data_IF_202509931571
#
_entry.id   IF_202509931571
#
_cell.length_a   1.000
_cell.length_b   1.000
_cell.length_c   1.000
_cell.angle_alpha   90.00
_cell.angle_beta   90.00
_cell.angle_gamma   90.00
#
_symmetry.space_group_name_H-M   'P 1'
#
loop_
_entity.id
_entity.type
_entity.pdbx_description
1 polymer ?
#
# COMPACT_ATOMS: atom_id res chain seq x y z
N UNK A 1 -25.13 61.95 -82.19
CA UNK A 1 -23.89 61.43 -81.43
C UNK A 1 -23.58 60.13 -81.90
N UNK A 2 -22.47 59.15 -82.22
CA UNK A 2 -22.44 58.31 -82.68
C UNK A 2 -22.67 57.55 -81.21
N UNK A 3 -23.47 56.67 -81.00
CA UNK A 3 -23.13 55.75 -79.81
C UNK A 3 -22.33 54.27 -80.11
N UNK A 4 -21.24 54.51 -79.21
CA UNK A 4 -20.08 53.44 -79.52
C UNK A 4 -20.53 52.17 -79.14
N UNK A 5 -20.68 51.11 -79.69
CA UNK A 5 -20.54 50.15 -79.00
C UNK A 5 -19.49 48.75 -79.46
N UNK A 6 -19.48 47.95 -78.65
CA UNK A 6 -18.82 47.36 -79.07
C UNK A 6 -19.81 45.70 -79.47
N UNK A 7 -18.87 44.89 -80.70
CA UNK A 7 -19.05 43.73 -81.18
C UNK A 7 -18.60 42.83 -80.88
N UNK A 8 -18.91 41.75 -79.84
CA UNK A 8 -18.64 40.56 -79.76
C UNK A 8 -18.78 39.63 -80.77
N UNK A 9 -18.03 39.14 -81.48
CA UNK A 9 -18.22 37.84 -82.61
C UNK A 9 -18.05 36.67 -81.78
N UNK A 10 -19.29 35.82 -81.61
CA UNK A 10 -19.22 34.34 -81.09
C UNK A 10 -19.02 33.41 -82.21
N UNK A 11 -17.75 32.66 -82.51
CA UNK A 11 -17.61 31.93 -83.56
C UNK A 11 -17.68 30.46 -82.83
N UNK A 12 -18.79 29.58 -82.64
CA UNK A 12 -19.11 28.41 -82.18
C UNK A 12 -18.16 27.20 -83.19
N UNK A 13 -18.30 27.34 -84.22
CA UNK A 13 -16.98 25.81 -84.94
C UNK A 13 -17.11 26.91 -86.39
N UNK A 14 -15.63 26.50 -86.99
CA UNK A 14 -15.23 26.42 -87.99
C UNK A 14 -16.13 26.47 -89.66
N UNK A 15 -16.98 26.20 -89.50
CA UNK A 15 -18.27 26.20 -90.08
C UNK A 15 -19.43 27.23 -90.12
N UNK A 16 -19.77 27.16 -89.05
CA UNK A 16 -20.56 27.86 -88.49
C UNK A 16 -21.28 29.55 -88.24
N UNK A 17 -21.96 29.78 -88.96
CA UNK A 17 -22.41 31.46 -89.33
C UNK A 17 -22.31 32.13 -87.78
N UNK A 18 -21.20 33.21 -87.76
CA UNK A 18 -21.25 34.09 -86.83
C UNK A 18 -22.23 34.91 -86.13
N UNK A 19 -22.44 34.85 -84.93
CA UNK A 19 -23.34 35.54 -84.30
C UNK A 19 -22.60 37.07 -83.68
N UNK A 20 -23.22 38.05 -83.89
CA UNK A 20 -23.03 39.74 -83.50
C UNK A 20 -23.49 39.48 -82.44
N UNK A 21 -22.98 40.19 -81.24
CA UNK A 21 -23.60 40.31 -80.43
C UNK A 21 -22.89 41.95 -80.08
N UNK A 22 -24.13 42.79 -80.27
CA UNK A 22 -23.87 44.68 -79.86
C UNK A 22 -24.04 44.57 -78.09
N UNK A 23 -22.79 45.10 -77.92
CA UNK A 23 -23.12 45.75 -76.32
C UNK A 23 -22.56 46.95 -76.30
N UNK A 24 -23.65 47.57 -75.86
CA UNK A 24 -23.31 49.49 -75.64
C UNK A 24 -22.41 49.13 -73.85
N UNK A 25 -21.85 50.45 -74.21
CA UNK A 25 -21.15 50.88 -72.98
C UNK A 25 -21.79 50.52 -71.42
N UNK A 26 -23.08 51.25 -71.77
CA UNK A 26 -23.93 51.36 -70.62
C UNK A 26 -24.01 49.92 -69.96
N UNK A 27 -24.12 49.64 -70.78
CA UNK A 27 -24.47 47.61 -70.63
C UNK A 27 -23.17 46.90 -69.55
N UNK A 28 -22.19 46.93 -70.49
CA UNK A 28 -20.88 46.73 -70.21
C UNK A 28 -20.42 47.52 -68.42
N UNK A 29 -20.93 48.62 -68.29
CA UNK A 29 -20.28 49.04 -67.08
C UNK A 29 -21.35 48.49 -66.24
N UNK A 30 -22.72 48.62 -66.59
CA UNK A 30 -23.58 47.98 -65.50
C UNK A 30 -23.48 46.18 -65.09
N UNK A 31 -22.84 45.14 -66.08
CA UNK A 31 -22.56 44.04 -65.87
C UNK A 31 -21.27 44.35 -65.06
N UNK A 32 -20.24 45.42 -65.10
CA UNK A 32 -19.10 45.15 -63.98
C UNK A 32 -19.12 45.40 -63.10
N UNK A 33 -20.45 46.05 -62.40
CA UNK A 33 -20.58 46.57 -61.35
C UNK A 33 -21.43 45.34 -61.01
N UNK A 34 -22.49 44.84 -61.32
CA UNK A 34 -23.29 44.08 -60.68
C UNK A 34 -22.33 43.11 -60.69
N UNK A 35 -21.06 42.47 -61.57
CA UNK A 35 -20.05 41.47 -60.86
C UNK A 35 -18.89 41.99 -60.12
N UNK A 36 -19.00 43.02 -59.89
CA UNK A 36 -18.43 43.68 -58.71
C UNK A 36 -19.28 43.41 -57.17
N UNK A 37 -20.57 43.48 -57.24
CA UNK A 37 -21.19 43.85 -56.04
C UNK A 37 -21.42 41.75 -55.51
N UNK A 38 -21.42 41.16 -56.75
CA UNK A 38 -21.20 39.61 -56.31
C UNK A 38 -20.06 39.49 -55.82
N UNK A 39 -19.11 39.68 -56.26
CA UNK A 39 -17.48 39.07 -55.44
C UNK A 39 -17.96 39.91 -54.21
N UNK A 40 -18.22 41.51 -54.12
CA UNK A 40 -18.11 41.57 -51.97
C UNK A 40 -19.04 40.99 -51.82
N UNK A 41 -20.25 40.76 -51.98
CA UNK A 41 -21.54 39.36 -51.50
C UNK A 41 -20.63 38.32 -51.03
N UNK A 42 -20.20 37.39 -51.64
CA UNK A 42 -19.30 36.47 -51.62
C UNK A 42 -18.20 36.61 -51.10
N UNK A 43 -17.60 37.37 -50.49
CA UNK A 43 -16.53 37.70 -49.81
C UNK A 43 -16.99 38.49 -48.13
N UNK A 44 -17.70 38.40 -48.01
CA UNK A 44 -18.77 39.32 -46.97
C UNK A 44 -20.04 37.57 -46.36
N UNK A 45 -20.34 37.02 -47.30
CA UNK A 45 -20.50 35.88 -46.84
C UNK A 45 -19.05 34.96 -46.42
N UNK A 46 -18.63 34.98 -46.93
CA UNK A 46 -17.10 33.90 -46.29
C UNK A 46 -16.42 34.38 -44.79
N UNK A 47 -16.58 35.77 -45.13
CA UNK A 47 -16.09 36.42 -43.69
C UNK A 47 -16.78 36.21 -42.43
N UNK A 48 -18.31 36.15 -42.28
CA UNK A 48 -19.64 36.14 -41.82
C UNK A 48 -19.23 33.86 -41.23
N UNK A 49 -19.35 33.60 -42.62
CA UNK A 49 -19.07 31.93 -42.30
C UNK A 49 -17.91 31.41 -41.83
N UNK A 50 -16.38 31.58 -42.13
CA UNK A 50 -15.33 32.04 -41.32
C UNK A 50 -15.72 32.02 -39.50
N UNK A 51 -16.28 33.40 -39.21
CA UNK A 51 -15.87 34.27 -37.69
C UNK A 51 -17.60 33.11 -37.29
N UNK A 52 -18.23 32.79 -37.62
CA UNK A 52 -19.16 31.56 -36.81
C UNK A 52 -18.43 30.33 -36.43
N UNK A 53 -17.24 29.74 -37.87
CA UNK A 53 -16.90 28.75 -37.30
C UNK A 53 -16.14 28.84 -36.11
N UNK A 54 -15.58 30.35 -36.21
CA UNK A 54 -14.12 30.32 -35.22
C UNK A 54 -14.67 30.76 -33.64
N UNK A 55 -16.25 31.05 -33.74
CA UNK A 55 -17.32 31.36 -32.39
C UNK A 55 -17.40 30.07 -32.12
N UNK A 56 -17.86 28.86 -32.65
CA UNK A 56 -18.25 27.61 -32.57
C UNK A 56 -17.10 26.92 -31.79
N UNK A 57 -15.86 26.63 -32.51
CA UNK A 57 -14.32 26.20 -32.11
C UNK A 57 -14.22 26.50 -30.86
N UNK A 58 -13.98 27.90 -30.37
CA UNK A 58 -14.18 28.77 -28.93
C UNK A 58 -14.81 27.77 -27.80
N UNK A 59 -16.10 28.16 -28.28
CA UNK A 59 -17.58 27.51 -27.51
C UNK A 59 -17.14 26.06 -27.01
N UNK A 60 -16.44 25.38 -28.13
CA UNK A 60 -16.30 23.80 -27.99
C UNK A 60 -14.65 24.02 -27.36
N UNK A 61 -13.84 24.51 -27.44
CA UNK A 61 -12.81 24.41 -26.35
C UNK A 61 -13.13 25.32 -24.61
N UNK A 62 -13.87 25.90 -24.74
CA UNK A 62 -13.96 26.43 -23.26
C UNK A 62 -15.36 25.74 -22.67
N UNK A 63 -16.07 24.85 -23.40
CA UNK A 63 -17.12 23.51 -22.68
C UNK A 63 -15.89 22.15 -22.60
N UNK A 64 -15.05 21.94 -23.13
CA UNK A 64 -13.72 20.98 -22.57
C UNK A 64 -13.16 21.60 -21.42
N UNK A 65 -12.76 22.73 -21.72
CA UNK A 65 -11.84 23.16 -20.77
C UNK A 65 -12.71 23.14 -19.29
N UNK A 66 -13.83 23.37 -19.62
CA UNK A 66 -15.29 23.46 -17.86
C UNK A 66 -15.07 22.14 -17.51
N UNK A 67 -15.08 21.07 -18.34
CA UNK A 67 -15.44 19.50 -18.09
C UNK A 67 -14.37 19.24 -17.38
N UNK A 68 -13.10 19.42 -18.12
CA UNK A 68 -11.92 18.98 -17.33
C UNK A 68 -11.67 19.68 -16.08
N UNK A 69 -12.08 20.79 -16.13
CA UNK A 69 -11.99 22.06 -14.60
C UNK A 69 -13.22 21.12 -13.66
N UNK A 70 -14.16 20.53 -14.16
CA UNK A 70 -15.14 19.67 -13.09
C UNK A 70 -14.51 18.51 -12.58
N UNK A 71 -13.68 17.76 -13.37
CA UNK A 71 -13.32 16.30 -13.54
C UNK A 71 -12.06 16.45 -12.34
N UNK A 72 -11.33 17.99 -12.34
CA UNK A 72 -10.26 17.95 -11.85
C UNK A 72 -10.71 18.11 -10.20
N UNK A 73 -11.98 19.45 -10.02
CA UNK A 73 -12.69 18.91 -8.79
C UNK A 73 -12.86 18.10 -7.91
N UNK A 74 -14.06 17.22 -8.67
CA UNK A 74 -13.91 16.30 -8.29
C UNK A 74 -12.81 15.48 -7.85
N UNK A 75 -11.81 15.08 -8.92
CA UNK A 75 -10.67 14.35 -8.32
C UNK A 75 -10.07 14.71 -6.99
N UNK A 76 -10.04 16.25 -6.37
CA UNK A 76 -9.39 17.09 -5.55
C UNK A 76 -10.20 16.30 -4.25
N UNK A 77 -12.22 16.34 -4.08
CA UNK A 77 -12.84 16.07 -3.04
C UNK A 77 -12.31 14.70 -2.96
N UNK A 78 -12.13 13.64 -3.82
CA UNK A 78 -12.09 12.22 -4.04
C UNK A 78 -10.67 11.97 -2.92
N UNK A 79 -9.74 12.75 -3.27
CA UNK A 79 -8.11 12.63 -2.35
C UNK A 79 -8.35 13.54 -1.48
N UNK A 80 -8.92 14.47 -0.98
CA UNK A 80 -9.46 14.97 0.19
C UNK A 80 -9.73 14.03 1.20
N UNK A 81 -10.91 13.14 0.73
CA UNK A 81 -11.89 12.20 1.47
C UNK A 81 -11.24 10.75 1.94
N UNK A 82 -9.82 10.80 0.94
CA UNK A 82 -9.10 9.54 0.82
C UNK A 82 -8.29 9.77 2.00
N UNK A 83 -7.37 11.20 2.12
CA UNK A 83 -6.57 11.07 3.33
C UNK A 83 -7.17 11.61 4.36
N UNK A 84 -8.30 12.32 4.44
CA UNK A 84 -8.80 12.14 5.99
C UNK A 84 -9.17 11.01 6.38
N UNK A 85 -9.93 9.55 6.01
CA UNK A 85 -9.69 8.09 5.73
C UNK A 85 -8.63 7.86 6.44
N UNK A 86 -7.29 7.85 6.02
CA UNK A 86 -5.90 7.43 6.13
C UNK A 86 -5.77 8.02 7.42
N UNK A 87 -6.14 9.54 7.90
CA UNK A 87 -5.72 9.97 9.12
C UNK A 87 -6.51 9.44 10.18
N UNK A 88 -7.94 8.96 9.92
CA UNK A 88 -8.57 8.25 11.44
C UNK A 88 -7.93 7.01 11.31
N UNK A 89 -7.33 6.15 10.61
CA UNK A 89 -7.06 4.89 10.56
C UNK A 89 -5.77 5.07 10.83
N UNK A 90 -4.89 6.07 10.95
CA UNK A 90 -3.19 6.13 11.12
C UNK A 90 -3.55 6.07 12.30
N UNK A 91 -4.23 7.08 12.98
CA UNK A 91 -4.46 7.27 15.04
C UNK A 91 -5.24 6.10 15.08
N UNK A 92 -6.21 5.48 15.05
CA UNK A 92 -6.71 3.99 15.18
C UNK A 92 -5.30 3.15 15.91
N UNK A 93 -4.77 2.75 14.64
CA UNK A 93 -4.06 2.24 14.37
C UNK A 93 -2.70 2.65 15.78
N UNK A 94 -2.39 3.82 16.03
CA UNK A 94 -0.98 4.07 16.96
C UNK A 94 -1.40 3.97 17.73
N UNK A 95 -3.30 4.33 18.52
CA UNK A 95 -3.53 4.37 19.41
C UNK A 95 -3.43 2.77 20.18
N UNK A 96 -4.38 1.57 19.11
CA UNK A 96 -3.92 -0.07 19.01
C UNK A 96 -2.33 0.15 19.25
N UNK A 97 -1.69 0.25 18.71
CA UNK A 97 0.09 -0.01 18.85
C UNK A 97 0.12 0.22 20.00
N UNK A 98 0.37 1.19 21.27
CA UNK A 98 0.43 1.74 22.03
C UNK A 98 1.39 3.02 21.75
N UNK A 99 1.83 3.37 20.33
CA UNK A 99 2.64 4.17 20.26
C UNK A 99 2.60 5.48 20.08
N UNK A 100 1.71 6.05 20.87
CA UNK A 100 1.29 7.48 20.86
C UNK A 100 2.08 8.11 21.97
N UNK A 101 2.61 7.47 22.28
CA UNK A 101 4.28 8.26 23.38
C UNK A 101 5.20 8.42 22.73
N UNK A 102 5.61 7.49 21.27
CA UNK A 102 6.23 8.13 20.72
C UNK A 102 6.42 8.96 19.80
N UNK A 103 5.01 9.16 19.53
CA UNK A 103 4.67 10.34 18.07
C UNK A 103 5.24 11.89 18.78
N UNK A 104 4.97 11.96 20.16
CA UNK A 104 5.42 13.27 20.51
C UNK A 104 6.61 14.10 20.23
N UNK A 105 8.11 13.23 20.19
CA UNK A 105 9.00 13.35 19.68
C UNK A 105 9.29 13.94 18.03
N UNK A 106 7.87 13.45 16.49
CA UNK A 106 8.12 13.63 16.00
C UNK A 106 6.64 14.03 15.41
N UNK A 107 6.77 15.67 15.49
CA UNK A 107 5.49 16.50 14.95
C UNK A 107 5.62 16.48 13.34
N UNK A 108 5.03 15.90 12.60
CA UNK A 108 4.73 15.56 11.27
C UNK A 108 4.65 17.74 10.68
N UNK A 109 5.10 18.37 10.58
CA UNK A 109 4.69 19.88 10.49
C UNK A 109 3.16 19.78 9.83
N UNK A 110 2.74 20.22 11.04
CA UNK A 110 1.42 20.86 11.18
C UNK A 110 0.53 21.29 9.59
N UNK A 111 0.80 20.59 8.85
CA UNK A 111 0.11 20.40 7.61
C UNK A 111 -1.65 21.13 7.63
N UNK A 112 -1.97 22.47 8.18
CA UNK A 112 -3.14 22.97 8.21
C UNK A 112 -3.77 23.09 6.49
N UNK A 113 -4.16 22.08 5.96
CA UNK A 113 -3.87 22.40 4.67
C UNK A 113 -5.35 21.10 4.13
N UNK A 114 -6.68 21.31 4.98
CA UNK A 114 -7.99 21.17 4.41
C UNK A 114 -8.50 22.18 3.48
N UNK A 115 -8.87 21.97 2.38
CA UNK A 115 -9.26 22.68 1.57
C UNK A 115 -11.05 23.28 2.47
N UNK A 116 -11.35 23.98 3.13
CA UNK A 116 -12.45 24.00 3.60
C UNK A 116 -13.58 24.58 2.28
N UNK A 117 -14.95 24.33 2.72
CA UNK A 117 -15.50 24.94 2.11
C UNK A 117 -15.60 26.56 1.52
N UNK A 118 -15.20 27.48 2.29
CA UNK A 118 -14.34 28.79 1.66
C UNK A 118 -13.50 28.58 0.87
N UNK A 119 -12.60 27.91 0.86
CA UNK A 119 -11.60 27.74 0.40
C UNK A 119 -11.93 27.11 -1.50
N UNK A 120 -12.77 26.30 -1.18
CA UNK A 120 -13.43 26.04 -2.84
C UNK A 120 -14.67 27.11 -3.39
N UNK A 121 -15.07 27.95 -2.99
CA UNK A 121 -15.93 29.00 -3.02
C UNK A 121 -15.09 30.13 -3.65
N UNK A 122 -13.78 30.21 -2.75
CA UNK A 122 -12.87 31.22 -3.48
C UNK A 122 -11.99 31.21 -4.74
N UNK A 123 -11.90 29.68 -4.89
CA UNK A 123 -11.61 28.82 -6.05
C UNK A 123 -12.24 29.20 -7.55
N UNK A 124 -13.74 29.05 -6.78
CA UNK A 124 -14.45 29.53 -7.89
C UNK A 124 -14.74 30.80 -8.40
N UNK A 125 -14.90 31.72 -7.35
CA UNK A 125 -14.84 33.13 -7.86
C UNK A 125 -13.35 34.04 -8.07
N UNK A 126 -12.33 33.50 -8.08
CA UNK A 126 -11.14 33.14 -8.14
C UNK A 126 -10.80 33.09 -10.10
N UNK A 127 -11.48 32.26 -10.66
CA UNK A 127 -11.85 31.44 -11.52
C UNK A 127 -12.77 32.38 -12.35
N UNK A 128 -13.63 32.83 -12.00
CA UNK A 128 -14.30 33.47 -13.12
C UNK A 128 -13.76 35.24 -12.89
N UNK A 129 -12.46 35.53 -12.14
CA UNK A 129 -11.84 36.95 -12.04
C UNK A 129 -10.40 36.44 -12.93
N UNK A 130 -9.84 35.39 -12.75
CA UNK A 130 -8.70 35.22 -13.48
C UNK A 130 -8.15 33.77 -13.39
N UNK A 131 -8.57 33.10 -14.43
CA UNK A 131 -8.61 31.45 -15.12
C UNK A 131 -7.10 31.10 -14.61
N UNK A 132 -6.27 31.72 -15.04
CA UNK A 132 -4.59 31.58 -15.29
C UNK A 132 -4.49 30.75 -13.73
N UNK A 133 -4.90 32.12 -12.75
CA UNK A 133 -4.05 31.87 -11.24
C UNK A 133 -5.31 30.90 -10.57
N UNK A 134 -5.67 30.70 -10.79
CA UNK A 134 -7.13 29.69 -10.23
C UNK A 134 -6.64 28.30 -10.93
N UNK A 135 -6.62 28.19 -12.06
CA UNK A 135 -5.55 26.58 -12.85
C UNK A 135 -4.45 26.07 -12.31
N UNK A 136 -3.51 27.95 -12.09
CA UNK A 136 -2.25 27.28 -11.32
C UNK A 136 -2.30 26.84 -9.83
N UNK A 137 -3.05 27.78 -8.35
CA UNK A 137 -3.00 27.05 -7.64
C UNK A 137 -3.66 26.14 -7.62
N UNK A 138 -4.73 25.33 -8.33
CA UNK A 138 -5.41 23.70 -8.39
C UNK A 138 -4.01 23.48 -8.59
N UNK A 139 -2.92 23.54 -9.83
CA UNK A 139 -2.14 22.62 -9.81
C UNK A 139 -0.85 22.66 -8.64
N UNK A 140 -0.70 23.61 -7.67
CA UNK A 140 -0.33 23.10 -6.67
C UNK A 140 -0.96 22.39 -5.77
N UNK A 141 -2.08 22.70 -5.36
CA UNK A 141 -2.86 21.97 -4.57
C UNK A 141 -2.65 20.49 -4.46
N UNK A 142 -3.05 20.24 -5.94
CA UNK A 142 -2.95 18.81 -6.38
C UNK A 142 -1.26 18.18 -6.22
N UNK A 143 -0.45 18.61 -5.89
CA UNK A 143 0.90 18.30 -5.64
C UNK A 143 1.52 18.48 -4.48
N UNK A 144 0.93 19.28 -3.69
CA UNK A 144 0.66 19.15 -1.96
C UNK A 144 0.23 18.14 -1.51
N UNK A 145 -1.42 17.80 -2.08
CA UNK A 145 -1.88 16.52 -1.90
C UNK A 145 -0.79 15.34 -2.23
N UNK A 146 -0.65 15.07 -3.36
CA UNK A 146 -0.22 13.97 -3.37
C UNK A 146 1.45 13.46 -2.81
N UNK A 147 1.72 14.66 -2.33
CA UNK A 147 3.09 14.73 -1.47
C UNK A 147 2.66 14.19 -0.13
N UNK A 148 1.55 14.62 0.43
CA UNK A 148 0.86 14.19 1.53
C UNK A 148 0.39 12.75 1.26
N UNK A 149 -0.16 11.84 0.59
CA UNK A 149 -0.37 10.72 0.04
C UNK A 149 0.93 9.84 -0.15
N UNK A 150 2.10 10.57 -0.67
CA UNK A 150 3.42 9.46 -0.47
C UNK A 150 3.70 9.50 0.50
N UNK A 151 4.08 10.50 1.21
CA UNK A 151 3.89 10.63 2.94
C UNK A 151 3.43 9.63 3.54
N UNK A 152 2.32 9.70 3.60
CA UNK A 152 1.08 9.10 4.38
C UNK A 152 1.55 7.09 3.95
N UNK A 153 1.84 7.22 2.91
CA UNK A 153 1.83 5.36 2.44
C UNK A 153 2.70 5.26 2.83
N UNK A 154 4.06 5.71 3.36
CA UNK A 154 5.21 5.64 3.63
C UNK A 154 5.10 5.21 4.96
N UNK A 155 4.58 5.82 6.05
CA UNK A 155 4.19 5.86 7.56
C UNK A 155 3.86 4.60 7.29
N UNK A 156 2.53 4.57 6.81
CA UNK A 156 1.42 3.34 6.70
C UNK A 156 2.50 1.57 6.71
N UNK A 157 3.83 1.54 5.50
CA UNK A 157 4.10 0.68 5.13
C UNK A 157 5.29 0.32 6.59
N UNK A 158 5.75 1.68 6.79
CA UNK A 158 6.41 1.69 8.34
C UNK A 158 6.08 1.14 9.54
N UNK A 159 4.62 1.25 9.85
CA UNK A 159 4.11 0.94 10.47
C UNK A 159 3.78 -0.62 10.85
N UNK A 160 2.97 -1.39 9.12
CA UNK A 160 2.34 -2.36 8.94
C UNK A 160 3.97 -3.19 9.05
N UNK A 161 5.30 -3.04 8.84
CA UNK A 161 6.31 -3.62 8.92
C UNK A 161 6.78 -3.82 10.34
N UNK A 162 6.80 -2.78 11.35
CA UNK A 162 6.88 -2.75 12.92
C UNK A 162 5.56 -3.65 13.52
N UNK A 163 3.97 -3.69 12.96
CA UNK A 163 3.14 -4.47 13.84
C UNK A 163 3.48 -6.34 13.17
N UNK A 164 3.99 -6.60 12.04
CA UNK A 164 3.87 -7.97 11.47
C UNK A 164 5.80 -8.35 12.01
N UNK A 165 6.87 -7.08 12.36
CA UNK A 165 7.82 -7.73 13.16
C UNK A 165 7.28 -8.31 14.88
N UNK A 166 6.69 -7.35 15.56
CA UNK A 166 6.40 -7.53 16.65
C UNK A 166 5.13 -8.73 16.90
N UNK A 167 4.37 -8.97 16.41
CA UNK A 167 3.53 -10.63 15.68
C UNK A 167 4.67 -11.55 15.74
N UNK A 168 5.33 -11.51 14.32
CA UNK A 168 6.75 -12.27 14.69
C UNK A 168 7.49 -12.80 15.62
N UNK A 169 7.71 -12.02 16.84
CA UNK A 169 8.78 -11.66 17.81
C UNK A 169 7.91 -12.70 19.00
N UNK A 170 6.32 -12.14 19.00
CA UNK A 170 5.39 -12.62 19.91
C UNK A 170 5.28 -14.26 19.53
N UNK A 171 5.27 -14.50 18.16
CA UNK A 171 5.20 -15.82 17.92
C UNK A 171 5.85 -17.07 18.11
N UNK A 172 7.62 -16.14 17.84
CA UNK A 172 8.50 -17.14 18.28
C UNK A 172 9.07 -17.05 19.32
N UNK A 173 8.67 -16.43 20.36
CA UNK A 173 8.91 -16.58 22.15
C UNK A 173 8.43 -17.53 22.06
N UNK A 174 9.38 -18.32 23.15
CA UNK A 174 8.37 -19.70 23.74
C UNK A 174 7.82 -19.22 25.07
N UNK A 175 6.77 -19.15 24.92
CA UNK A 175 6.00 -18.73 26.31
C UNK A 175 4.82 -19.10 26.99
N UNK A 176 4.78 -20.74 26.51
CA UNK A 176 4.21 -21.61 27.51
C UNK A 176 4.40 -22.91 27.86
N UNK A 177 3.85 -23.23 28.55
CA UNK A 177 4.54 -24.67 29.07
C UNK A 177 4.98 -26.03 28.24
N UNK A 178 5.62 -26.54 28.01
CA UNK A 178 5.74 -27.90 26.94
C UNK A 178 5.23 -28.79 27.34
N UNK A 179 4.60 -29.23 28.75
CA UNK A 179 4.09 -29.88 29.53
C UNK A 179 3.46 -29.58 30.39
N UNK A 180 2.21 -30.59 30.68
CA UNK A 180 1.71 -30.20 31.98
C UNK A 180 2.54 -31.73 33.28
N UNK A 181 3.11 -30.99 33.87
CA UNK A 181 4.22 -31.47 34.60
C UNK A 181 4.49 -31.10 36.15
N UNK A 182 5.37 -31.05 36.70
CA UNK A 182 5.96 -30.53 38.45
C UNK A 182 7.39 -30.27 38.06
N UNK A 183 8.24 -28.86 37.83
CA UNK A 183 9.41 -28.89 37.79
C UNK A 183 10.30 -29.66 38.92
N UNK A 184 11.17 -30.34 38.22
CA UNK A 184 11.76 -31.11 39.69
C UNK A 184 13.60 -30.50 39.44
N UNK A 185 13.54 -30.06 38.44
CA UNK A 185 14.97 -29.51 38.65
C UNK A 185 14.81 -27.85 37.71
N UNK A 186 15.37 -26.90 38.48
CA UNK A 186 15.73 -25.56 37.30
C UNK A 186 16.64 -25.64 36.78
N UNK A 187 16.90 -24.07 36.38
CA UNK A 187 18.07 -23.72 35.39
C UNK A 187 19.32 -23.77 36.46
N UNK A 188 20.41 -23.65 36.34
CA UNK A 188 21.30 -23.04 36.85
C UNK A 188 22.51 -23.92 37.52
N UNK A 189 23.09 -24.10 38.55
CA UNK A 189 24.12 -24.74 39.32
C UNK A 189 23.73 -25.88 40.33
N UNK A 190 23.48 -27.51 39.98
CA UNK A 190 22.81 -28.11 41.02
C UNK A 190 24.40 -29.20 40.96
N UNK A 191 23.61 -30.21 42.18
CA UNK A 191 24.90 -31.06 42.16
C UNK A 191 24.23 -32.37 40.98
N UNK A 192 24.85 -32.97 40.57
CA UNK A 192 24.39 -34.04 39.37
C UNK A 192 24.17 -35.17 40.28
N UNK A 193 22.84 -35.43 40.02
CA UNK A 193 22.35 -36.48 40.22
C UNK A 193 23.39 -38.00 39.49
N UNK A 194 23.57 -38.06 38.76
CA UNK A 194 24.92 -39.00 38.51
C UNK A 194 26.34 -39.63 39.44
N UNK A 195 27.08 -38.04 39.22
CA UNK A 195 28.48 -37.78 39.84
C UNK A 195 28.66 -37.50 40.90
N UNK A 196 27.33 -36.97 41.37
CA UNK A 196 27.75 -35.99 43.31
C UNK A 196 28.33 -34.86 42.67
N UNK A 197 28.69 -34.44 41.54
CA UNK A 197 29.66 -33.19 41.82
C UNK A 197 28.97 -31.94 41.00
N UNK A 198 29.39 -30.70 41.66
CA UNK A 198 28.72 -29.02 40.98
C UNK A 198 28.62 -29.35 39.42
N UNK A 199 27.53 -29.16 38.90
CA UNK A 199 26.92 -29.22 37.18
C UNK A 199 26.41 -28.51 37.02
N UNK A 200 26.35 -27.16 35.97
CA UNK A 200 25.16 -26.71 35.41
C UNK A 200 24.18 -27.25 34.90
N UNK A 201 22.97 -27.08 34.88
CA UNK A 201 22.01 -27.25 34.29
C UNK A 201 21.43 -26.13 33.29
N UNK A 202 21.43 -26.36 32.34
CA UNK A 202 21.28 -26.06 30.83
C UNK A 202 19.47 -25.79 30.68
N UNK A 203 18.65 -25.96 31.79
CA UNK A 203 17.19 -26.55 31.03
C UNK A 203 16.27 -26.58 32.36
N UNK A 204 15.07 -26.27 32.15
CA UNK A 204 14.45 -27.27 32.61
C UNK A 204 13.82 -28.91 33.16
N UNK A 205 13.61 -29.39 34.59
CA UNK A 205 13.34 -31.07 34.03
C UNK A 205 12.08 -30.52 34.94
N UNK A 206 10.89 -30.99 33.88
CA UNK A 206 9.71 -31.38 34.23
C UNK A 206 8.98 -32.73 34.14
N UNK A 207 9.02 -33.42 35.35
CA UNK A 207 8.05 -34.66 35.70
C UNK A 207 6.87 -34.92 35.06
N UNK A 208 6.74 -35.63 34.37
CA UNK A 208 5.48 -35.88 33.79
C UNK A 208 4.90 -37.50 33.79
N UNK A 209 3.60 -38.36 33.78
CA UNK A 209 3.76 -39.34 33.21
C UNK A 209 4.43 -39.88 31.60
N UNK A 210 5.22 -40.71 31.74
CA UNK A 210 5.68 -41.46 30.30
C UNK A 210 4.12 -41.66 29.41
N UNK A 211 4.34 -40.78 27.63
CA UNK A 211 3.52 -40.92 27.08
C UNK A 211 2.72 -39.44 27.51
N UNK A 212 3.00 -38.67 28.21
CA UNK A 212 2.57 -37.65 28.40
C UNK A 212 2.73 -36.68 27.10
N UNK A 213 2.15 -35.67 26.49
CA UNK A 213 2.14 -34.74 25.20
C UNK A 213 2.96 -34.15 25.64
N UNK A 214 4.31 -33.86 24.82
CA UNK A 214 4.90 -32.16 24.88
C UNK A 214 4.57 -31.75 23.54
N UNK A 215 4.64 -30.45 23.71
CA UNK A 215 3.98 -29.16 22.67
C UNK A 215 5.35 -28.46 22.90
N UNK A 216 4.87 -27.84 21.29
CA UNK A 216 5.84 -26.56 20.98
C UNK A 216 5.86 -25.15 21.49
N UNK A 217 6.48 -24.71 22.56
CA UNK A 217 6.08 -23.47 23.19
C UNK A 217 6.07 -22.48 22.68
N UNK A 218 6.63 -22.60 21.03
CA UNK A 218 6.37 -21.35 20.20
C UNK A 218 5.99 -21.86 18.72
N UNK A 219 6.00 -20.89 17.74
CA UNK A 219 5.65 -21.27 16.58
C UNK A 219 6.84 -21.33 16.05
N UNK A 220 7.20 -22.20 15.76
CA UNK A 220 8.89 -22.60 14.81
C UNK A 220 8.96 -23.71 13.71
N UNK A 221 9.93 -24.00 13.19
CA UNK A 221 10.82 -25.14 12.25
C UNK A 221 11.22 -26.19 13.19
N UNK A 222 11.25 -27.54 12.56
CA UNK A 222 11.71 -28.27 13.35
C UNK A 222 13.28 -28.51 12.64
N UNK A 223 14.37 -28.07 13.35
CA UNK A 223 16.11 -28.44 13.01
C UNK A 223 16.36 -29.33 13.38
N UNK A 224 15.95 -30.29 14.04
CA UNK A 224 16.06 -31.91 14.69
C UNK A 224 15.35 -32.49 15.24
N UNK A 225 14.83 -33.96 14.83
CA UNK A 225 14.08 -34.73 15.49
C UNK A 225 14.85 -36.14 15.36
N UNK A 226 15.33 -36.91 16.18
CA UNK A 226 16.37 -38.09 16.48
C UNK A 226 16.90 -38.33 17.70
N UNK A 227 18.03 -38.83 17.77
CA UNK A 227 18.83 -39.32 19.19
C UNK A 227 20.07 -38.51 19.22
N UNK A 228 19.99 -37.78 20.08
CA UNK A 228 20.89 -37.12 20.57
C UNK A 228 22.04 -37.33 22.13
N UNK A 229 22.95 -37.83 21.80
CA UNK A 229 24.26 -37.94 23.18
C UNK A 229 23.39 -37.89 23.98
N UNK A 230 23.48 -37.23 25.31
CA UNK A 230 22.89 -37.34 26.49
C UNK A 230 21.22 -36.96 26.75
N UNK A 231 20.96 -36.27 25.80
CA UNK A 231 19.50 -36.25 25.31
C UNK A 231 18.16 -37.29 25.07
N UNK A 232 18.96 -38.35 24.90
CA UNK A 232 18.40 -39.47 24.41
C UNK A 232 17.57 -38.84 22.76
N UNK A 233 16.31 -39.36 22.65
CA UNK A 233 15.11 -38.59 21.93
C UNK A 233 14.91 -37.21 22.03
N UNK A 234 15.26 -36.61 21.04
CA UNK A 234 15.22 -35.20 21.27
C UNK A 234 14.37 -34.55 19.84
N UNK A 235 13.33 -33.71 20.27
CA UNK A 235 13.38 -32.31 18.98
C UNK A 235 13.41 -30.90 19.10
N UNK A 236 14.56 -30.60 18.21
CA UNK A 236 15.30 -29.08 18.23
C UNK A 236 14.42 -28.16 17.75
N UNK A 237 13.42 -27.37 18.03
CA UNK A 237 12.81 -26.42 17.21
C UNK A 237 13.44 -24.71 16.87
N UNK A 238 13.52 -24.59 16.03
CA UNK A 238 14.10 -22.98 15.71
C UNK A 238 12.90 -22.04 15.31
N UNK A 239 12.65 -21.33 16.49
CA UNK A 239 11.88 -20.21 16.14
C UNK A 239 12.24 -18.92 15.46
N UNK A 240 12.89 -18.38 15.13
CA UNK A 240 13.06 -17.43 14.47
C UNK A 240 13.64 -16.05 15.89
N UNK A 241 13.93 -14.97 15.58
CA UNK A 241 14.69 -14.27 16.41
C UNK A 241 15.20 -14.40 17.53
N UNK A 242 16.37 -15.27 17.24
CA UNK A 242 17.79 -16.14 17.74
C UNK A 242 17.29 -16.99 18.73
N UNK A 243 15.51 -17.26 18.88
CA UNK A 243 15.19 -18.27 19.65
C UNK A 243 15.04 -19.87 19.04
N UNK A 244 15.68 -20.84 20.38
CA UNK A 244 15.41 -22.09 19.71
C UNK A 244 15.61 -22.98 21.19
N UNK A 245 14.50 -23.83 20.65
CA UNK A 245 14.10 -24.82 22.01
C UNK A 245 14.41 -26.68 21.90
N UNK A 246 15.06 -27.04 22.80
CA UNK A 246 15.38 -28.54 23.06
C UNK A 246 13.68 -29.01 23.76
N UNK A 247 14.13 -30.58 23.73
CA UNK A 247 12.92 -31.55 24.00
C UNK A 247 13.39 -32.69 24.05
N UNK A 248 14.25 -32.71 25.19
CA UNK A 248 15.13 -34.27 25.45
C UNK A 248 14.14 -35.29 26.42
N UNK A 249 14.67 -36.49 26.29
CA UNK A 249 13.98 -37.57 26.90
C UNK A 249 12.96 -38.18 26.48
N UNK A 250 12.50 -37.60 25.31
CA UNK A 250 10.97 -38.14 24.34
C UNK A 250 11.20 -39.90 24.60
N UNK A 251 9.95 -40.42 24.89
CA UNK A 251 10.02 -41.64 24.33
C UNK A 251 9.59 -41.76 22.66
N UNK A 252 9.15 -41.03 22.29
CA UNK A 252 8.95 -40.58 21.01
C UNK A 252 8.62 -39.40 20.33
N UNK A 253 9.25 -39.25 19.29
CA UNK A 253 9.20 -37.58 18.59
C UNK A 253 8.09 -38.11 17.62
N UNK A 254 7.07 -36.93 17.51
CA UNK A 254 5.79 -37.14 16.78
C UNK A 254 6.18 -36.16 15.30
N UNK A 255 7.22 -35.11 15.38
CA UNK A 255 7.51 -34.59 14.25
C UNK A 255 8.87 -34.88 13.70
N UNK A 256 8.94 -34.63 12.53
CA UNK A 256 10.36 -34.41 11.50
C UNK A 256 10.94 -33.66 11.29
N UNK A 257 12.64 -33.55 11.07
CA UNK A 257 13.02 -32.49 10.54
C UNK A 257 12.31 -31.67 9.34
N UNK A 258 12.43 -30.35 9.44
CA UNK A 258 11.95 -29.67 8.31
C UNK A 258 10.40 -29.39 8.32
N UNK A 259 9.66 -30.02 9.14
CA UNK A 259 8.74 -29.51 9.49
C UNK A 259 7.53 -28.35 10.37
N UNK A 260 7.33 -27.32 10.17
CA UNK A 260 6.72 -26.20 10.65
C UNK A 260 5.65 -26.96 11.69
N UNK A 261 5.83 -26.23 12.72
CA UNK A 261 5.05 -26.20 14.08
C UNK A 261 4.29 -25.05 14.23
N UNK A 262 3.04 -24.98 14.63
CA UNK A 262 2.77 -24.16 15.54
C UNK A 262 2.78 -24.22 17.40
N UNK A 263 3.12 -23.02 17.76
CA UNK A 263 2.33 -23.36 19.47
C UNK A 263 1.76 -23.89 20.02
N UNK A 264 1.63 -24.72 20.87
CA UNK A 264 0.53 -25.72 20.95
C UNK A 264 0.36 -26.91 20.47
N UNK A 265 1.02 -27.16 19.47
CA UNK A 265 1.62 -28.07 18.51
C UNK A 265 2.14 -29.57 18.99
N UNK A 266 1.38 -30.71 19.19
CA UNK A 266 2.33 -31.97 19.85
C UNK A 266 3.32 -32.17 19.01
N UNK A 267 4.50 -32.17 19.94
CA UNK A 267 5.99 -32.52 19.14
C UNK A 267 6.79 -33.79 19.31
N UNK A 268 6.12 -34.29 20.34
CA UNK A 268 6.67 -35.74 21.41
C UNK A 268 6.15 -36.26 22.71
N UNK A 269 6.53 -37.30 22.92
CA UNK A 269 5.94 -38.11 23.90
C UNK A 269 6.76 -37.62 25.03
N UNK A 270 6.64 -37.53 26.58
CA UNK A 270 7.62 -37.38 27.45
C UNK A 270 8.00 -39.05 27.65
N UNK A 271 9.03 -39.45 28.02
CA UNK A 271 9.83 -40.34 28.27
C UNK A 271 11.04 -40.61 29.51
N UNK A 272 12.00 -41.42 29.02
CA UNK A 272 13.39 -41.59 30.04
C UNK A 272 14.45 -41.98 29.21
N UNK A 273 14.32 -41.53 27.81
CA UNK A 273 15.75 -42.01 27.11
C UNK A 273 16.81 -41.22 27.37
N UNK A 274 18.07 -41.83 26.80
CA UNK A 274 19.10 -40.87 26.72
C UNK A 274 20.08 -41.10 28.99
N UNK A 275 20.17 -39.92 29.45
CA UNK A 275 20.76 -39.93 30.30
C UNK A 275 19.71 -39.00 31.12
N UNK A 276 18.49 -39.98 31.55
CA UNK A 276 17.92 -39.48 32.75
C UNK A 276 17.30 -40.58 33.82
N UNK A 277 17.42 -39.95 35.49
CA UNK A 277 17.26 -40.98 36.06
C UNK A 277 15.57 -41.52 36.46
N UNK A 278 14.94 -41.31 35.57
CA UNK A 278 12.96 -41.06 35.76
C UNK A 278 11.95 -40.45 34.30
N UNK A 279 11.06 -40.53 34.72
CA UNK A 279 10.42 -39.54 33.68
C UNK A 279 9.98 -38.80 33.54
N UNK A 280 10.74 -37.65 32.80
CA UNK A 280 10.55 -36.63 32.93
C UNK A 280 11.15 -35.70 30.95
N UNK A 281 10.56 -34.41 31.14
CA UNK A 281 11.07 -33.54 30.03
C UNK A 281 12.24 -32.68 30.45
N UNK A 282 13.12 -33.11 29.75
CA UNK A 282 14.41 -31.89 29.91
C UNK A 282 14.42 -30.96 28.60
N UNK A 283 13.61 -29.79 29.54
CA UNK A 283 13.04 -28.54 28.11
C UNK A 283 14.36 -27.19 28.54
N UNK A 284 15.03 -27.02 27.35
CA UNK A 284 16.14 -25.77 27.19
C UNK A 284 15.06 -24.64 25.98
N UNK A 285 15.84 -23.20 26.35
CA UNK A 285 15.66 -22.37 25.82
C UNK A 285 17.39 -21.51 25.80
N UNK A 286 17.10 -21.44 24.41
CA UNK A 286 18.52 -21.02 23.64
C UNK A 286 18.12 -19.65 22.97
N UNK A 287 18.73 -18.14 23.18
CA UNK A 287 18.62 -17.41 22.99
C UNK A 287 20.09 -17.34 22.26
N UNK A 288 19.90 -16.39 20.72
CA UNK A 288 21.05 -16.37 20.35
C UNK A 288 22.82 -16.99 20.64
N UNK A 289 22.23 -18.11 20.53
CA UNK A 289 23.18 -19.40 21.04
C UNK A 289 23.51 -19.27 22.40
N UNK A 290 23.23 -18.57 23.26
CA UNK A 290 23.19 -18.86 24.52
C UNK A 290 22.07 -19.31 25.46
N UNK A 291 22.01 -20.46 26.32
CA UNK A 291 20.84 -20.94 27.08
C UNK A 291 20.83 -20.34 27.95
N UNK A 292 19.33 -20.16 28.56
CA UNK A 292 18.81 -18.77 28.80
C UNK A 292 18.25 -20.26 29.64
N UNK A 293 17.57 -19.07 31.41
CA UNK A 293 16.17 -19.60 31.97
C UNK A 293 15.17 -19.55 31.18
N UNK A 294 14.47 -21.04 30.92
CA UNK A 294 13.05 -21.17 30.55
C UNK A 294 12.26 -20.85 31.57
N UNK A 295 12.06 -20.36 32.57
CA UNK A 295 11.00 -19.79 33.68
C UNK A 295 10.83 -18.19 33.44
N UNK A 296 11.53 -17.85 32.33
CA UNK A 296 11.63 -16.06 32.42
C UNK A 296 10.73 -15.78 31.22
N UNK A 297 10.57 -16.43 30.14
CA UNK A 297 9.65 -16.60 29.44
C UNK A 297 8.62 -17.11 29.05
N UNK A 298 7.93 -18.42 30.49
CA UNK A 298 6.58 -19.21 30.03
C UNK A 298 6.50 -17.69 31.12
N UNK A 299 4.62 -17.59 30.45
CA UNK A 299 3.93 -16.98 31.50
C UNK A 299 2.89 -17.69 31.86
N UNK A 300 2.55 -17.75 32.79
CA UNK A 300 1.58 -18.64 33.71
C UNK A 300 0.33 -18.13 33.60
N UNK A 301 -0.22 -19.11 32.64
CA UNK A 301 -1.75 -19.08 32.29
C UNK A 301 -2.76 -18.96 33.93
N UNK A 302 -2.75 -17.31 34.26
CA UNK A 302 -3.13 -17.27 35.70
C UNK A 302 -4.75 -18.12 35.46
N UNK A 303 -5.69 -18.74 34.51
CA UNK A 303 -6.51 -19.62 34.04
C UNK A 303 -6.70 -21.31 34.41
N UNK A 304 -5.07 -21.47 34.63
CA UNK A 304 -4.61 -22.78 34.73
C UNK A 304 -4.57 -23.37 36.66
N UNK A 305 -5.12 -22.76 37.34
CA UNK A 305 -5.20 -22.76 38.56
C UNK A 305 -6.55 -22.70 39.11
N UNK A 306 -7.56 -23.67 37.96
CA UNK A 306 -8.94 -23.84 38.71
C UNK A 306 -9.15 -25.41 38.31
#
# INVERSE_FOLDING_TARGET
>A
MAKRFYTILILPDATARAKKLHITKPVLAAAGVGAGLLVIGLITLLFYALGQRVSLAELHRFRQQATDTGAYLDKIKALEKEVLRLRDFDQKLRAIAGLDRVAQAAQPAKGQGGVDEGSARAIEEAMQRDKGRALEKMVQDIGKMEQEIASRAQSFRELKNFLENQRSRLAATPSIWPVKGWVTSGYGYRTSPFTGQRHFHEGLDISAKPGTTVVAAADGVVTFAGTLGGFGNVVILTHGHGFTTFYGHNQKNLVAEGKRVRRGEAVATVGNTGYSTGPHLHYEVIVNGASVDPGKYIIEDALAQR
#
